data_IF_030685058992
#
_entry.id   IF_030685058992
#
_cell.length_a   1.000
_cell.length_b   1.000
_cell.length_c   1.000
_cell.angle_alpha   90.00
_cell.angle_beta   90.00
_cell.angle_gamma   90.00
#
_symmetry.space_group_name_H-M   'P 1'
#
loop_
_entity.id
_entity.type
_entity.pdbx_description
1 polymer ?
#
# COMPACT_ATOMS: atom_id res chain seq x y z
N UNK A 1 27.39 -0.29 -14.20
CA UNK A 1 26.91 0.95 -13.46
C UNK A 1 28.05 1.30 -12.52
N UNK A 2 28.55 2.56 -12.33
CA UNK A 2 29.29 3.33 -11.01
C UNK A 2 28.33 4.14 -10.35
N UNK A 3 28.74 3.47 -9.22
CA UNK A 3 27.61 4.55 -8.04
C UNK A 3 28.92 4.65 -6.68
N UNK A 4 28.86 6.20 -6.58
CA UNK A 4 29.46 6.57 -5.24
C UNK A 4 28.64 7.27 -4.40
N UNK A 5 28.84 7.11 -2.91
CA UNK A 5 27.39 7.35 -2.28
C UNK A 5 28.30 8.45 -1.26
N UNK A 6 27.65 9.91 -1.19
CA UNK A 6 28.23 10.57 -0.49
C UNK A 6 27.31 10.82 1.03
N UNK A 7 28.00 11.25 2.43
CA UNK A 7 26.88 11.18 3.61
C UNK A 7 27.51 12.32 4.07
N UNK A 8 26.51 13.27 3.74
CA UNK A 8 26.91 14.87 4.45
C UNK A 8 27.41 15.51 6.17
N UNK A 9 27.08 14.01 6.61
CA UNK A 9 27.30 14.15 7.94
C UNK A 9 28.40 13.18 8.81
N UNK A 10 27.83 12.06 8.43
CA UNK A 10 28.98 10.66 8.85
C UNK A 10 28.33 9.56 8.41
N UNK A 11 29.50 8.22 7.88
CA UNK A 11 29.00 7.19 7.58
C UNK A 11 28.10 6.72 8.96
N UNK A 12 26.82 6.47 8.41
CA UNK A 12 26.08 5.60 9.31
C UNK A 12 26.83 4.25 9.74
N UNK A 13 26.61 4.21 11.12
CA UNK A 13 26.42 2.68 11.16
C UNK A 13 25.13 1.57 10.26
N UNK A 14 25.96 0.40 10.79
CA UNK A 14 24.49 -0.64 10.57
C UNK A 14 23.57 -0.67 11.25
N UNK A 15 23.53 -0.51 12.59
CA UNK A 15 22.29 -0.07 13.70
C UNK A 15 21.55 1.30 13.42
N UNK A 16 22.29 2.46 13.11
CA UNK A 16 21.65 3.52 12.75
C UNK A 16 20.53 3.21 11.57
N UNK A 17 21.21 2.65 10.68
CA UNK A 17 20.53 2.14 9.29
C UNK A 17 19.39 1.16 9.69
N UNK A 18 19.44 0.47 10.48
CA UNK A 18 18.69 -0.59 10.93
C UNK A 18 17.29 0.10 12.31
N UNK A 19 17.71 0.96 12.95
CA UNK A 19 16.74 1.67 13.28
C UNK A 19 16.25 3.27 12.71
N UNK A 20 16.51 3.56 11.28
CA UNK A 20 16.47 4.37 10.43
C UNK A 20 16.98 5.81 11.33
N UNK A 21 17.71 6.06 11.84
CA UNK A 21 18.01 7.50 12.95
C UNK A 21 18.83 8.12 12.09
N UNK A 22 19.87 7.57 11.31
CA UNK A 22 21.01 8.16 10.01
C UNK A 22 21.16 7.53 9.10
N UNK A 23 21.36 7.58 8.17
CA UNK A 23 21.73 9.04 7.12
C UNK A 23 20.60 10.06 7.33
N UNK A 24 20.49 11.24 7.51
CA UNK A 24 19.39 12.46 7.63
C UNK A 24 19.87 12.69 5.91
N UNK A 25 20.98 12.70 5.38
CA UNK A 25 21.23 13.44 3.86
C UNK A 25 22.01 12.82 3.24
N UNK A 26 21.63 11.56 1.82
CA UNK A 26 22.85 11.11 0.93
C UNK A 26 22.37 11.33 0.08
N UNK A 27 23.49 11.56 -0.37
CA UNK A 27 23.77 12.22 -2.30
C UNK A 27 24.55 10.83 -2.63
N UNK A 28 23.48 10.48 -4.02
CA UNK A 28 24.29 9.45 -4.65
C UNK A 28 24.71 9.61 -6.08
N UNK A 29 25.42 9.58 -6.59
CA UNK A 29 26.12 9.74 -7.37
C UNK A 29 26.22 8.38 -8.46
N UNK A 30 25.85 8.31 -9.86
CA UNK A 30 25.23 6.81 -10.59
C UNK A 30 26.28 7.29 -12.27
N UNK A 31 27.26 6.65 -12.17
CA UNK A 31 28.02 6.90 -13.58
C UNK A 31 27.45 5.82 -14.55
N UNK A 32 26.93 5.59 -15.74
CA UNK A 32 27.18 4.65 -16.71
C UNK A 32 28.55 4.51 -17.17
N UNK A 33 29.26 3.25 -16.98
CA UNK A 33 30.26 2.99 -17.90
C UNK A 33 30.07 2.01 -19.02
N UNK A 34 30.28 2.58 -20.24
CA UNK A 34 30.23 1.70 -21.39
C UNK A 34 31.10 0.54 -21.33
N UNK A 35 30.43 -0.45 -22.09
CA UNK A 35 31.18 -1.73 -22.24
C UNK A 35 32.99 -1.55 -22.84
N UNK A 36 32.50 -0.90 -23.92
CA UNK A 36 33.51 -0.52 -24.91
C UNK A 36 35.03 0.54 -24.34
N UNK A 37 34.20 1.22 -22.90
CA UNK A 37 35.61 2.09 -22.52
C UNK A 37 36.01 1.01 -21.07
N UNK A 38 36.02 -0.24 -21.08
CA UNK A 38 36.75 -1.05 -20.33
C UNK A 38 37.59 -1.78 -21.14
N UNK A 39 39.10 -1.16 -20.81
CA UNK A 39 40.29 -2.05 -21.59
C UNK A 39 40.20 -3.43 -21.15
N UNK A 40 40.76 -4.74 -21.73
CA UNK A 40 40.60 -5.81 -22.04
C UNK A 40 41.86 -6.33 -21.44
N UNK A 41 43.04 -5.93 -21.77
CA UNK A 41 44.49 -6.13 -21.39
C UNK A 41 44.86 -5.65 -19.80
N UNK A 42 45.43 -6.52 -19.26
CA UNK A 42 45.76 -6.69 -17.48
C UNK A 42 46.42 -5.15 -17.05
N UNK A 43 47.37 -4.64 -17.68
CA UNK A 43 48.02 -3.39 -17.50
C UNK A 43 46.96 -2.48 -17.92
N UNK A 44 46.32 -2.00 -19.21
CA UNK A 44 45.60 -1.08 -18.90
C UNK A 44 44.03 -1.31 -17.94
N UNK A 45 43.90 -2.03 -17.48
CA UNK A 45 42.41 -2.00 -16.49
C UNK A 45 43.69 -1.84 -15.00
N UNK A 46 44.36 -2.29 -14.77
CA UNK A 46 44.94 -1.73 -13.96
C UNK A 46 45.16 -0.25 -13.62
N UNK A 47 45.53 0.50 -15.01
CA UNK A 47 45.47 2.10 -15.12
C UNK A 47 44.22 2.72 -14.86
N UNK A 48 43.26 2.12 -16.03
CA UNK A 48 41.64 2.26 -16.26
C UNK A 48 41.09 2.08 -14.37
N UNK A 49 41.44 1.50 -13.86
CA UNK A 49 40.55 1.06 -12.30
C UNK A 49 41.57 2.29 -11.02
N UNK A 50 42.54 2.98 -11.11
CA UNK A 50 43.49 3.47 -10.64
C UNK A 50 42.91 5.36 -10.91
N UNK A 51 42.60 5.29 -11.92
CA UNK A 51 42.08 6.58 -12.90
C UNK A 51 40.65 6.90 -12.41
N UNK A 52 40.12 5.72 -12.06
CA UNK A 52 38.78 5.46 -11.77
C UNK A 52 38.61 5.94 -9.99
N UNK A 53 39.63 5.61 -9.85
CA UNK A 53 39.50 5.64 -7.92
C UNK A 53 39.93 7.25 -7.46
N UNK A 54 40.85 7.36 -8.08
CA UNK A 54 41.21 8.69 -8.38
C UNK A 54 40.01 9.67 -7.93
N UNK A 55 39.60 9.74 -9.84
CA UNK A 55 38.30 10.63 -9.88
C UNK A 55 37.43 10.57 -8.56
N UNK A 56 36.97 9.36 -8.02
CA UNK A 56 36.06 8.88 -7.08
C UNK A 56 36.57 9.58 -5.70
N UNK A 57 37.72 9.55 -5.27
CA UNK A 57 38.10 10.52 -4.47
C UNK A 57 38.23 11.61 -4.35
N UNK A 58 38.90 12.22 -5.79
CA UNK A 58 38.26 13.72 -5.95
C UNK A 58 37.19 14.42 -5.73
N UNK A 59 36.10 13.35 -6.72
CA UNK A 59 34.55 13.62 -6.35
C UNK A 59 34.21 13.67 -4.90
N UNK A 60 34.48 13.02 -3.96
CA UNK A 60 34.37 12.77 -2.83
C UNK A 60 34.83 14.07 -1.82
N UNK A 61 36.03 14.19 -2.09
CA UNK A 61 36.68 15.36 -1.11
C UNK A 61 36.13 16.40 -1.96
N UNK A 62 35.61 16.44 -3.00
CA UNK A 62 34.40 18.12 -3.40
C UNK A 62 33.38 18.17 -3.24
N UNK A 63 32.91 16.75 -2.50
CA UNK A 63 31.41 16.89 -2.32
C UNK A 63 31.48 17.05 -0.66
N UNK A 64 32.57 16.72 -0.08
CA UNK A 64 32.63 17.19 1.63
C UNK A 64 33.19 18.56 1.68
N UNK A 65 33.26 19.49 0.74
CA UNK A 65 34.25 20.70 0.54
C UNK A 65 32.66 21.72 0.36
N UNK A 66 31.98 20.94 -0.99
CA UNK A 66 30.48 21.81 -1.84
C UNK A 66 29.37 21.24 -0.73
N UNK A 67 29.24 19.85 -0.34
CA UNK A 67 28.06 19.52 0.43
C UNK A 67 26.79 19.21 -0.79
N UNK A 68 26.97 18.45 -2.07
CA UNK A 68 26.70 17.93 -3.11
C UNK A 68 27.11 17.64 -4.13
N UNK A 69 27.27 16.66 -4.89
CA UNK A 69 27.17 16.39 -6.39
C UNK A 69 27.21 17.36 -7.43
N UNK A 70 28.27 17.06 -8.30
CA UNK A 70 28.01 17.98 -9.72
C UNK A 70 26.75 17.43 -10.05
N UNK A 71 25.60 18.24 -11.27
CA UNK A 71 24.65 17.81 -11.76
C UNK A 71 23.34 17.20 -10.74
N UNK A 72 22.92 17.76 -9.53
CA UNK A 72 21.72 17.22 -8.52
C UNK A 72 20.81 17.02 -9.98
N UNK A 73 20.62 15.85 -9.57
CA UNK A 73 19.13 14.69 -10.32
C UNK A 73 18.23 15.95 -9.77
N UNK A 74 17.18 16.62 -10.09
CA UNK A 74 16.01 16.92 -9.43
C UNK A 74 15.45 15.85 -9.46
N UNK A 75 15.56 15.22 -8.24
CA UNK A 75 14.57 14.44 -7.94
C UNK A 75 13.00 15.23 -7.77
N UNK A 76 12.04 15.17 -8.42
CA UNK A 76 10.62 15.79 -8.43
C UNK A 76 10.30 15.48 -6.75
N UNK A 77 10.15 16.59 -6.26
CA UNK A 77 9.68 16.44 -4.56
C UNK A 77 8.46 15.56 -5.00
N UNK A 78 8.45 14.62 -3.97
CA UNK A 78 7.48 13.50 -4.03
C UNK A 78 6.47 14.40 -3.68
N UNK A 79 5.11 15.09 -4.10
CA UNK A 79 4.41 15.81 -4.05
C UNK A 79 3.92 15.63 -1.99
N UNK A 80 3.83 16.22 -1.39
CA UNK A 80 3.45 16.12 -0.14
C UNK A 80 1.96 16.13 -0.79
N UNK A 81 1.06 16.35 -1.21
CA UNK A 81 0.39 16.43 -1.09
C UNK A 81 -0.43 15.40 -1.86
N UNK A 82 0.07 14.64 -3.02
CA UNK A 82 -0.45 13.19 -3.12
C UNK A 82 -0.54 12.64 -2.28
N UNK A 83 1.09 12.30 -1.67
CA UNK A 83 0.94 11.37 -0.37
C UNK A 83 -0.19 11.67 0.75
N UNK A 84 -0.39 12.65 1.06
CA UNK A 84 -1.56 12.99 1.83
C UNK A 84 -3.07 13.09 1.22
N UNK A 85 -3.38 13.23 0.08
CA UNK A 85 -4.58 12.66 -0.29
C UNK A 85 -4.79 10.80 -0.51
N UNK A 86 -3.36 10.61 -0.77
CA UNK A 86 -3.29 8.51 -0.56
C UNK A 86 -3.68 8.16 0.65
N UNK A 87 -2.83 9.38 1.91
CA UNK A 87 -3.17 8.44 2.91
C UNK A 87 -5.21 8.85 3.21
N UNK A 88 -5.19 9.99 2.97
CA UNK A 88 -6.45 10.01 3.51
C UNK A 88 -7.39 9.01 2.98
N UNK A 89 -7.22 9.15 1.69
CA UNK A 89 -8.16 8.15 1.00
C UNK A 89 -8.29 6.60 1.61
N UNK A 90 -7.10 6.34 2.10
CA UNK A 90 -6.76 4.86 2.77
C UNK A 90 -7.65 5.02 3.96
N UNK A 91 -7.27 5.78 4.78
CA UNK A 91 -8.22 6.21 6.13
C UNK A 91 -9.48 6.33 5.94
N UNK A 92 -10.06 6.55 5.36
CA UNK A 92 -11.83 7.16 4.99
C UNK A 92 -11.94 5.65 4.16
N UNK A 93 -11.97 4.74 3.16
CA UNK A 93 -11.62 3.66 3.04
C UNK A 93 -11.93 2.95 4.16
N UNK A 94 -10.71 2.57 4.96
CA UNK A 94 -10.79 2.02 6.03
C UNK A 94 -11.84 1.60 6.92
N UNK A 95 -12.06 3.10 7.17
CA UNK A 95 -13.29 4.01 8.04
C UNK A 95 -14.33 3.22 7.82
N UNK A 96 -15.14 3.64 6.38
CA UNK A 96 -16.04 2.79 6.30
C UNK A 96 -16.26 1.65 5.75
N UNK A 97 -15.31 0.99 5.53
CA UNK A 97 -15.21 -0.52 5.03
C UNK A 97 -15.39 -1.25 6.97
N UNK A 98 -15.11 -0.28 8.00
CA UNK A 98 -14.74 -1.16 9.19
C UNK A 98 -16.29 -0.65 9.39
N UNK A 99 -16.67 0.99 9.47
CA UNK A 99 -18.57 0.93 9.65
C UNK A 99 -19.10 0.13 9.44
N UNK A 100 -19.58 -0.37 7.67
CA UNK A 100 -20.32 -0.98 7.14
C UNK A 100 -20.10 -2.17 7.76
N UNK A 101 -19.13 -3.12 8.26
CA UNK A 101 -18.88 -4.49 8.86
C UNK A 101 -19.51 -4.43 10.36
N UNK A 102 -19.37 -3.55 10.84
CA UNK A 102 -19.85 -3.27 12.56
C UNK A 102 -21.42 -3.09 11.98
N UNK A 103 -21.85 -1.99 11.07
CA UNK A 103 -23.00 -1.79 10.81
C UNK A 103 -24.12 -3.11 10.68
N UNK A 104 -23.69 -3.67 9.49
CA UNK A 104 -24.17 -5.18 9.00
C UNK A 104 -24.47 -6.22 10.36
N UNK A 105 -23.43 -6.47 11.13
CA UNK A 105 -23.05 -7.36 12.43
C UNK A 105 -24.07 -6.90 13.30
N UNK A 106 -24.17 -5.67 13.67
CA UNK A 106 -25.29 -4.68 15.21
C UNK A 106 -26.32 -5.43 14.28
N UNK A 107 -26.68 -5.12 12.96
CA UNK A 107 -28.09 -5.05 12.28
C UNK A 107 -28.56 -6.33 12.57
N UNK A 108 -27.63 -7.37 11.41
CA UNK A 108 -28.06 -9.00 11.63
C UNK A 108 -28.56 -9.18 12.88
N UNK A 109 -28.10 -9.42 14.10
CA UNK A 109 -28.24 -9.91 15.08
C UNK A 109 -29.27 -9.20 15.52
N UNK A 110 -30.11 -8.03 15.85
CA UNK A 110 -31.14 -7.34 15.55
C UNK A 110 -32.38 -7.96 15.33
N UNK A 111 -31.69 -7.96 13.70
CA UNK A 111 -32.87 -8.91 12.59
C UNK A 111 -33.32 -10.65 13.04
N UNK A 112 -32.46 -11.40 13.62
CA UNK A 112 -32.28 -12.80 13.79
C UNK A 112 -33.24 -12.63 15.45
N UNK A 113 -32.83 -11.79 16.40
CA UNK A 113 -33.46 -11.81 17.62
C UNK A 113 -34.85 -11.23 17.50
N UNK A 114 -35.40 -10.48 16.71
CA UNK A 114 -36.49 -9.70 16.21
C UNK A 114 -37.39 -10.98 15.15
N UNK A 115 -37.18 -11.82 14.42
CA UNK A 115 -37.40 -12.85 13.65
C UNK A 115 -37.68 -14.24 15.29
N UNK A 116 -36.46 -14.67 15.94
CA UNK A 116 -36.91 -15.13 17.05
C UNK A 116 -38.03 -14.81 17.89
N UNK A 117 -38.06 -13.53 18.57
CA UNK A 117 -39.22 -13.52 19.14
C UNK A 117 -40.49 -13.04 18.84
N UNK A 118 -40.47 -13.05 17.68
CA UNK A 118 -42.05 -12.63 16.73
C UNK A 118 -42.26 -14.18 16.81
N UNK A 119 -41.43 -15.23 16.00
CA UNK A 119 -41.74 -16.39 15.78
C UNK A 119 -42.12 -17.30 17.26
N UNK A 120 -41.63 -16.93 18.30
CA UNK A 120 -42.10 -17.48 19.85
C UNK A 120 -42.74 -17.06 20.15
N UNK A 121 -43.48 -15.70 20.28
CA UNK A 121 -45.06 -14.83 19.89
C UNK A 121 -45.71 -15.70 19.35
N UNK A 122 -46.02 -15.84 18.35
CA UNK A 122 -46.75 -16.80 17.08
C UNK A 122 -47.36 -18.51 17.88
N UNK A 123 -46.00 -18.49 17.93
CA UNK A 123 -46.30 -20.04 18.53
C UNK A 123 -46.81 -20.06 19.81
N UNK A 124 -46.93 -19.23 21.01
CA UNK A 124 -47.43 -18.86 22.04
C UNK A 124 -48.45 -18.67 22.23
N UNK A 125 -49.38 -18.05 21.01
CA UNK A 125 -50.70 -17.15 21.07
C UNK A 125 -51.43 -18.46 20.26
N UNK A 126 -50.71 -18.98 19.52
CA UNK A 126 -51.38 -20.09 18.64
C UNK A 126 -52.17 -19.34 17.30
N UNK A 127 -50.79 -18.29 16.71
CA UNK A 127 -51.50 -17.84 15.22
C UNK A 127 -51.18 -18.71 14.75
N UNK A 128 -52.06 -19.38 13.95
CA UNK A 128 -52.01 -20.61 12.75
C UNK A 128 -51.29 -19.71 11.37
N UNK A 129 -50.04 -19.66 10.71
CA UNK A 129 -50.06 -19.14 9.26
C UNK A 129 -51.23 -19.61 8.65
N UNK A 130 -52.31 -19.03 7.97
CA UNK A 130 -53.08 -20.06 7.10
C UNK A 130 -52.36 -20.06 5.82
N UNK A 131 -52.46 -21.33 5.46
CA UNK A 131 -51.68 -21.94 4.24
C UNK A 131 -52.13 -21.37 2.80
N UNK A 132 -51.47 -20.77 2.23
CA UNK A 132 -51.47 -20.02 0.53
C UNK A 132 -51.92 -21.27 -0.18
N UNK A 133 -51.59 -22.26 0.18
CA UNK A 133 -52.37 -23.33 -0.68
C UNK A 133 -53.50 -23.45 -0.52
N UNK A 134 -54.51 -23.49 0.37
CA UNK A 134 -55.70 -23.46 0.17
C UNK A 134 -56.25 -22.59 -0.87
N UNK A 135 -56.20 -21.34 -0.98
CA UNK A 135 -56.81 -20.42 -1.71
C UNK A 135 -56.77 -20.74 -3.18
N UNK A 136 -56.13 -21.00 -3.76
CA UNK A 136 -55.94 -21.94 -4.56
C UNK A 136 -57.12 -22.72 -5.09
N UNK A 137 -57.27 -23.92 -4.09
CA UNK A 137 -58.24 -25.02 -4.23
C UNK A 137 -59.39 -24.52 -4.60
N UNK A 138 -60.31 -23.55 -3.10
CA UNK A 138 -61.31 -23.09 -3.04
C UNK A 138 -61.50 -22.51 -4.32
N UNK A 139 -60.88 -21.65 -4.88
CA UNK A 139 -61.08 -20.97 -6.27
C UNK A 139 -61.46 -22.14 -7.67
N UNK A 140 -60.17 -22.88 -7.53
CA UNK A 140 -60.36 -24.20 -8.36
C UNK A 140 -62.38 -24.54 -8.48
N UNK A 141 -62.44 -24.81 -7.00
CA UNK A 141 -63.92 -25.88 -7.26
C UNK A 141 -65.23 -24.94 -7.11
N UNK A 142 -64.29 -24.15 -6.98
CA UNK A 142 -65.90 -22.83 -7.22
C UNK A 142 -66.17 -22.66 -9.02
N UNK A 143 -65.12 -22.72 -9.56
CA UNK A 143 -65.50 -22.32 -10.95
C UNK A 143 -66.10 -23.96 -11.86
N UNK A 144 -65.46 -24.65 -11.12
CA UNK A 144 -65.72 -26.68 -11.86
C UNK A 144 -67.51 -26.78 -11.51
N UNK A 145 -67.59 -26.37 -10.37
CA UNK A 145 -69.46 -26.21 -9.80
C UNK A 145 -70.30 -25.62 -10.93
N UNK A 146 -69.90 -24.50 -11.77
CA UNK A 146 -70.61 -23.24 -12.26
C UNK A 146 -70.96 -24.00 -13.70
N UNK A 147 -70.48 -24.89 -14.39
CA UNK A 147 -69.76 -25.49 -15.58
C UNK A 147 -70.95 -26.74 -15.78
#
# INVERSE_FOLDING_TARGET
YDVTIGYKYRCPSFMDNAFGVDPAEVHVHVRRVHLDDIPMSENEVTSWLMDTFHFKDQLLSDFHSKGHFPNPGTEKELSTVKCLLNAIGVIFLTCTCTYLTFFSSIWFKVYVSSVCAYLASATYFNIRPQPIAGYGKAVITRNSAKH
#
